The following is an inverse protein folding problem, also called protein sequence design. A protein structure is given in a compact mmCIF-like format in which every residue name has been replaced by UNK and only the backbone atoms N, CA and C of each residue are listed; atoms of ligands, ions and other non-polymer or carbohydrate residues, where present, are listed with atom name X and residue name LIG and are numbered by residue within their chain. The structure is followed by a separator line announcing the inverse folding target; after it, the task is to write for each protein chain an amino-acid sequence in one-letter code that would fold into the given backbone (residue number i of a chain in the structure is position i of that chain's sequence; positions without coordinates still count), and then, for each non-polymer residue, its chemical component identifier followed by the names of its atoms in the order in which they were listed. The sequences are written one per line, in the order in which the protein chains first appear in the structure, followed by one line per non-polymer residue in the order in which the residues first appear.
data_IF_878820703458
#
_entry.id   IF_878820703458
#
_cell.length_a   1.000
_cell.length_b   1.000
_cell.length_c   1.000
_cell.angle_alpha   90.00
_cell.angle_beta   90.00
_cell.angle_gamma   90.00
#
_symmetry.space_group_name_H-M   'P 1'
#
loop_
_entity.id
_entity.type
_entity.pdbx_description
1 polymer ?
#
# COMPACT_ATOMS: atom_id res chain seq x y z
N UNK A 1 35.56 0.42 85.89
CA UNK A 1 34.29 -0.07 85.02
C UNK A 1 34.40 0.40 83.91
N UNK A 2 35.25 -0.32 83.19
CA UNK A 2 34.91 -0.03 81.29
C UNK A 2 34.10 -0.72 81.08
N UNK A 3 32.95 -0.58 80.09
CA UNK A 3 31.92 -0.42 79.45
C UNK A 3 32.24 -0.57 78.09
N UNK A 4 33.11 -2.00 77.47
CA UNK A 4 32.78 -2.19 75.80
C UNK A 4 31.61 -2.11 75.03
N UNK A 5 31.67 -1.17 73.91
CA UNK A 5 30.75 -1.40 73.12
C UNK A 5 30.91 -2.42 72.27
N UNK A 6 30.02 -2.83 71.63
CA UNK A 6 30.20 -3.96 70.63
C UNK A 6 30.47 -3.32 68.89
N UNK A 7 31.57 -3.54 68.29
CA UNK A 7 31.90 -2.82 67.52
C UNK A 7 30.59 -4.09 66.02
N UNK A 8 30.09 -2.36 65.45
CA UNK A 8 28.90 -3.23 63.90
C UNK A 8 29.95 -2.82 63.18
N UNK A 9 30.36 -3.78 62.20
CA UNK A 9 30.79 -3.98 60.93
C UNK A 9 29.62 -3.27 59.85
N UNK A 10 30.12 -2.43 59.31
CA UNK A 10 29.39 -1.97 58.09
C UNK A 10 29.09 -3.43 57.19
N UNK A 11 27.68 -3.85 56.70
CA UNK A 11 27.24 -4.81 55.73
C UNK A 11 27.29 -4.36 54.39
N UNK A 12 28.48 -4.41 53.71
CA UNK A 12 28.58 -4.46 52.24
C UNK A 12 27.31 -4.83 51.37
N UNK A 13 26.75 -3.37 50.69
CA UNK A 13 25.65 -3.62 50.01
C UNK A 13 26.05 -4.61 49.00
N UNK A 14 25.38 -5.41 48.77
CA UNK A 14 24.61 -6.77 47.96
C UNK A 14 24.67 -6.07 46.43
N UNK A 15 25.89 -5.98 45.69
CA UNK A 15 25.38 -5.68 44.38
C UNK A 15 24.67 -6.87 43.61
N UNK A 16 23.23 -6.46 43.49
CA UNK A 16 22.80 -7.03 42.87
C UNK A 16 23.06 -7.18 41.47
N UNK A 17 23.97 -7.46 41.02
CA UNK A 17 24.39 -7.69 39.16
C UNK A 17 22.56 -8.56 38.53
N UNK A 18 22.11 -7.49 38.14
CA UNK A 18 21.04 -7.53 37.06
C UNK A 18 21.86 -8.39 36.06
N UNK A 19 21.80 -9.59 35.73
CA UNK A 19 22.48 -10.30 34.79
C UNK A 19 21.51 -9.91 33.70
N UNK A 20 21.76 -8.56 32.67
CA UNK A 20 21.19 -8.59 31.93
C UNK A 20 21.85 -9.65 30.82
N UNK A 21 21.41 -10.92 30.29
CA UNK A 21 21.73 -11.74 29.88
C UNK A 21 21.41 -11.16 28.65
N UNK A 22 22.78 -11.04 27.35
CA UNK A 22 22.95 -10.29 26.47
C UNK A 22 21.99 -11.52 25.34
N UNK A 23 20.85 -11.19 25.26
CA UNK A 23 19.65 -11.82 23.92
C UNK A 23 21.19 -12.27 22.90
N UNK A 24 21.43 -13.23 22.46
CA UNK A 24 21.90 -13.87 21.56
C UNK A 24 21.03 -13.34 19.98
N UNK A 25 21.64 -11.82 19.65
CA UNK A 25 21.08 -12.03 18.53
C UNK A 25 20.35 -12.51 17.56
N UNK A 26 21.51 -13.55 17.25
CA UNK A 26 21.73 -14.40 16.12
C UNK A 26 20.72 -16.03 16.42
N UNK A 27 20.05 -16.17 17.44
CA UNK A 27 19.36 -16.91 17.89
C UNK A 27 17.98 -16.30 17.31
N UNK A 28 17.84 -14.87 17.42
CA UNK A 28 15.94 -14.38 16.95
C UNK A 28 16.67 -13.78 15.10
N UNK A 29 17.56 -13.73 14.85
CA UNK A 29 18.10 -13.27 13.62
C UNK A 29 17.49 -14.45 12.24
N UNK A 30 18.23 -15.40 12.92
CA UNK A 30 18.10 -16.71 12.27
C UNK A 30 16.95 -17.23 11.76
N UNK A 31 16.10 -17.28 12.41
CA UNK A 31 14.55 -17.89 12.11
C UNK A 31 13.87 -16.91 11.56
N UNK A 32 13.89 -15.55 11.43
CA UNK A 32 13.54 -14.37 10.67
C UNK A 32 14.32 -14.32 9.34
N UNK A 33 15.50 -14.61 9.44
CA UNK A 33 16.27 -14.97 7.87
C UNK A 33 15.32 -16.03 7.33
N UNK A 34 15.53 -16.76 8.04
CA UNK A 34 14.83 -19.17 7.19
C UNK A 34 13.51 -18.06 6.93
N UNK A 35 12.47 -17.54 7.80
CA UNK A 35 11.12 -17.52 7.35
C UNK A 35 10.43 -16.05 6.18
N UNK A 36 11.72 -15.43 5.88
CA UNK A 36 11.47 -14.41 4.72
C UNK A 36 12.32 -15.00 3.76
N UNK A 37 13.38 -16.14 3.87
CA UNK A 37 13.73 -16.36 2.87
C UNK A 37 13.25 -17.31 2.00
N UNK A 38 12.42 -17.79 2.97
CA UNK A 38 11.68 -19.02 2.13
C UNK A 38 10.44 -19.00 1.49
N UNK A 39 9.93 -17.19 1.54
CA UNK A 39 8.79 -16.61 0.85
C UNK A 39 9.85 -16.19 -0.83
N UNK A 40 11.19 -15.98 -0.79
CA UNK A 40 11.43 -15.04 -2.00
C UNK A 40 10.56 -15.81 -3.04
N UNK A 41 10.62 -17.40 -3.10
CA UNK A 41 10.18 -17.81 -4.75
C UNK A 41 8.74 -17.20 -4.65
N UNK A 42 7.84 -17.09 -3.89
CA UNK A 42 6.36 -17.11 -3.84
C UNK A 42 6.10 -14.67 -3.91
N UNK A 43 6.82 -14.30 -3.56
CA UNK A 43 6.93 -12.95 -3.75
C UNK A 43 7.67 -12.48 -5.09
N UNK A 44 8.74 -13.36 -5.74
CA UNK A 44 9.17 -12.84 -7.40
C UNK A 44 7.69 -13.39 -7.95
N UNK A 45 6.86 -14.58 -7.57
CA UNK A 45 5.48 -14.57 -8.76
C UNK A 45 4.79 -13.57 -8.33
N UNK A 46 4.96 -12.78 -7.19
CA UNK A 46 3.58 -12.17 -6.84
C UNK A 46 4.12 -11.12 -8.01
N UNK A 47 5.35 -10.46 -7.54
CA UNK A 47 5.62 -9.38 -8.91
C UNK A 47 5.41 -9.76 -9.77
N UNK A 48 5.81 -10.67 -10.10
CA UNK A 48 5.76 -11.33 -11.51
C UNK A 48 3.97 -10.61 -12.05
N UNK A 49 3.49 -11.49 -11.39
CA UNK A 49 1.43 -11.44 -11.69
C UNK A 49 1.31 -9.77 -11.68
N UNK A 50 1.78 -8.94 -10.63
CA UNK A 50 1.35 -7.53 -10.39
C UNK A 50 1.97 -6.93 -11.74
N UNK A 51 3.16 -7.20 -12.53
CA UNK A 51 3.57 -6.56 -13.53
C UNK A 51 3.08 -6.91 -15.11
N UNK A 52 3.09 -8.34 -15.20
CA UNK A 52 2.12 -9.22 -16.28
C UNK A 52 1.04 -8.49 -16.37
N UNK A 53 -0.19 -8.99 -14.89
CA UNK A 53 -1.46 -9.54 -15.30
C UNK A 53 -2.35 -8.39 -15.06
N UNK A 54 -1.63 -7.20 -14.10
CA UNK A 54 -2.32 -6.51 -13.04
C UNK A 54 -1.81 -5.11 -13.46
N UNK A 55 -1.77 -4.25 -14.50
CA UNK A 55 -1.46 -2.99 -15.16
C UNK A 55 -1.48 -1.90 -14.04
N UNK A 56 -2.45 -1.82 -13.25
CA UNK A 56 -3.04 -1.07 -12.61
C UNK A 56 -2.02 -1.20 -10.83
N UNK A 57 -1.38 -2.26 -11.23
CA UNK A 57 -0.35 -2.45 -9.32
C UNK A 57 1.27 -2.27 -10.38
N UNK A 58 1.70 -2.09 -11.68
CA UNK A 58 2.83 -1.77 -12.16
C UNK A 58 3.56 -1.08 -11.44
N UNK A 59 2.96 0.52 -10.92
CA UNK A 59 3.75 1.55 -9.72
C UNK A 59 4.18 0.14 -8.71
N UNK A 60 3.56 -0.81 -8.11
CA UNK A 60 4.52 -1.58 -7.18
C UNK A 60 6.02 -0.87 -6.43
N UNK A 61 6.78 -1.15 -7.59
CA UNK A 61 7.85 -1.39 -6.95
C UNK A 61 8.86 0.54 -6.62
N UNK A 62 7.85 1.57 -7.15
CA UNK A 62 8.15 2.43 -6.69
C UNK A 62 7.28 2.71 -5.09
N UNK A 63 6.41 2.07 -4.59
CA UNK A 63 5.90 1.60 -3.57
C UNK A 63 6.75 1.08 -2.44
N UNK A 64 7.59 0.27 -2.74
CA UNK A 64 8.68 -0.34 -1.86
C UNK A 64 9.18 0.62 -1.77
N UNK A 65 10.18 1.40 -2.75
CA UNK A 65 11.29 2.45 -2.68
C UNK A 65 10.69 3.56 -1.78
N UNK A 66 9.48 3.96 -1.59
CA UNK A 66 8.53 5.01 -1.33
C UNK A 66 8.94 4.47 0.18
N UNK A 67 8.22 3.23 0.42
CA UNK A 67 8.20 2.86 2.01
C UNK A 67 9.64 2.78 2.88
N UNK A 68 10.52 2.55 1.87
CA UNK A 68 11.84 1.99 2.03
C UNK A 68 12.28 3.58 2.45
N UNK A 69 12.40 5.09 1.44
CA UNK A 69 12.54 6.23 2.00
C UNK A 69 11.98 6.90 3.34
N UNK A 70 10.52 6.42 3.05
CA UNK A 70 9.94 7.27 4.53
C UNK A 70 10.94 6.77 5.79
N UNK A 71 10.55 5.17 6.04
CA UNK A 71 10.91 4.44 6.87
C UNK A 71 12.54 4.80 7.04
N UNK A 72 13.29 4.83 6.37
CA UNK A 72 14.66 5.56 6.77
C UNK A 72 14.62 7.13 7.29
N UNK A 73 13.84 7.95 6.58
CA UNK A 73 13.47 9.30 7.47
C UNK A 73 13.24 9.61 8.60
N UNK A 74 12.15 8.43 8.73
CA UNK A 74 11.55 8.43 9.97
C UNK A 74 12.76 7.20 11.54
N UNK A 75 13.38 6.87 11.00
CA UNK A 75 14.70 5.66 11.45
C UNK A 75 15.57 6.84 12.62
N UNK A 76 14.84 6.57 14.09
CA UNK A 76 15.84 7.06 14.84
C UNK A 76 17.23 7.55 15.07
N UNK A 77 18.11 8.43 14.69
CA UNK A 77 19.57 8.46 15.09
C UNK A 77 20.09 7.73 15.92
N UNK A 78 19.47 7.86 17.06
CA UNK A 78 20.00 6.83 18.16
C UNK A 78 18.84 5.90 18.30
N UNK A 79 18.11 5.12 17.57
CA UNK A 79 17.68 4.31 17.93
C UNK A 79 18.28 2.63 18.83
N UNK A 80 17.84 3.01 20.34
CA UNK A 80 18.12 1.40 21.01
C UNK A 80 17.15 0.39 20.13
N UNK A 81 17.86 -0.26 20.22
CA UNK A 81 17.64 -1.75 20.12
C UNK A 81 17.55 -2.97 21.08
N UNK A 82 16.51 -2.72 21.97
CA UNK A 82 16.66 -3.52 23.53
C UNK A 82 16.37 -5.05 23.34
N UNK A 83 16.38 -5.62 22.29
CA UNK A 83 15.53 -6.63 21.86
C UNK A 83 14.99 -7.21 23.18
N UNK A 84 13.34 -6.89 22.95
CA UNK A 84 12.77 -7.67 23.84
C UNK A 84 11.76 -8.37 23.10
N UNK A 85 11.54 -9.60 23.81
CA UNK A 85 9.74 -10.41 23.86
C UNK A 85 8.58 -9.64 23.90
N UNK A 86 7.75 -9.41 22.84
CA UNK A 86 6.46 -8.43 23.06
C UNK A 86 5.05 -9.49 22.53
N UNK A 87 4.58 -9.52 23.37
CA UNK A 87 2.92 -10.39 22.64
C UNK A 87 2.93 -10.04 21.23
N UNK A 88 2.67 -8.24 21.07
CA UNK A 88 2.52 -8.09 19.98
C UNK A 88 3.41 -8.87 19.06
N UNK A 89 4.47 -8.78 19.05
CA UNK A 89 5.67 -9.62 18.48
C UNK A 89 5.10 -11.07 17.85
N UNK A 90 4.69 -11.40 18.72
CA UNK A 90 4.71 -13.38 19.48
C UNK A 90 3.36 -12.93 18.05
N UNK A 91 2.16 -12.48 18.13
CA UNK A 91 0.95 -12.28 17.51
C UNK A 91 1.25 -11.95 16.22
N UNK A 92 2.09 -11.25 15.72
CA UNK A 92 2.05 -10.74 14.27
C UNK A 92 3.45 -12.11 13.65
N UNK A 93 4.13 -12.35 14.73
CA UNK A 93 4.88 -13.86 14.02
C UNK A 93 4.03 -14.84 13.82
N UNK A 94 3.33 -15.36 14.74
CA UNK A 94 1.95 -16.14 14.28
C UNK A 94 1.01 -16.02 13.40
N UNK A 95 0.31 -14.69 12.93
CA UNK A 95 -0.28 -14.08 12.27
C UNK A 95 0.77 -14.83 10.76
N UNK A 96 2.01 -13.77 10.68
CA UNK A 96 3.11 -13.66 9.53
C UNK A 96 2.90 -15.51 8.88
N UNK A 97 3.33 -16.22 9.54
CA UNK A 97 3.52 -17.96 9.23
C UNK A 97 2.29 -18.06 8.55
N UNK A 98 0.86 -18.03 9.56
CA UNK A 98 -0.28 -18.67 9.21
C UNK A 98 -0.44 -17.76 7.55
N UNK A 99 -0.22 -16.79 7.57
CA UNK A 99 -0.27 -16.11 5.49
C UNK A 99 0.41 -16.40 4.81
N UNK A 100 1.93 -17.56 5.30
CA UNK A 100 2.84 -17.98 4.60
C UNK A 100 2.44 -19.63 4.27
N UNK A 101 2.03 -20.39 5.26
CA UNK A 101 1.11 -21.52 5.32
C UNK A 101 -0.17 -21.28 3.97
N UNK A 102 -1.16 -20.14 4.38
CA UNK A 102 -2.29 -19.87 3.33
C UNK A 102 -1.91 -19.77 2.05
N UNK A 103 -0.63 -18.97 1.87
CA UNK A 103 -0.04 -18.63 0.78
C UNK A 103 0.33 -20.01 -0.42
N UNK A 104 1.09 -20.77 -0.27
CA UNK A 104 1.35 -22.32 -0.51
C UNK A 104 -0.24 -22.71 -0.67
N UNK A 105 -1.17 -23.32 0.74
CA UNK A 105 -2.09 -24.44 0.42
C UNK A 105 -2.89 -23.80 -0.56
N UNK A 106 -3.32 -21.94 -0.45
CA UNK A 106 -4.38 -21.73 -1.57
C UNK A 106 -3.88 -21.32 -2.80
N UNK A 107 -2.24 -21.06 -3.00
CA UNK A 107 -2.19 -20.81 -4.32
C UNK A 107 -2.29 -19.24 -4.57
N UNK A 108 -2.19 -18.51 -3.08
CA UNK A 108 -2.72 -16.91 -3.17
C UNK A 108 -1.86 -16.29 -2.82
N UNK A 109 -0.98 -15.82 -3.94
CA UNK A 109 0.49 -14.74 -4.05
C UNK A 109 0.28 -14.08 -3.05
N UNK A 110 -0.89 -13.32 -3.11
CA UNK A 110 -0.94 -11.66 -2.02
C UNK A 110 -0.88 -12.00 -0.99
N UNK A 111 -1.09 -13.34 -0.33
CA UNK A 111 -0.77 -13.62 1.17
C UNK A 111 1.05 -13.73 1.69
N UNK A 112 2.04 -13.57 0.48
CA UNK A 112 3.44 -13.78 0.99
C UNK A 112 3.68 -12.38 1.18
N UNK A 113 2.98 -11.24 0.32
CA UNK A 113 3.38 -9.88 0.70
C UNK A 113 2.64 -9.61 1.96
N UNK A 114 1.59 -9.98 1.90
CA UNK A 114 1.05 -9.81 3.47
C UNK A 114 1.95 -10.94 4.68
N UNK A 115 2.40 -12.02 4.34
CA UNK A 115 2.82 -12.61 5.37
C UNK A 115 4.18 -11.66 5.81
N UNK A 116 4.80 -11.18 4.55
CA UNK A 116 6.07 -10.63 4.37
C UNK A 116 6.30 -9.09 5.48
N UNK A 117 5.06 -8.75 4.75
CA UNK A 117 4.86 -7.24 5.89
C UNK A 117 5.04 -7.41 7.36
N UNK A 118 3.82 -8.98 7.82
CA UNK A 118 4.01 -9.44 9.11
C UNK A 118 4.99 -9.73 9.87
N UNK A 119 5.88 -10.21 9.79
CA UNK A 119 7.18 -10.94 9.59
C UNK A 119 8.38 -9.97 9.92
N UNK A 120 8.33 -8.73 8.98
CA UNK A 120 9.21 -7.21 9.39
C UNK A 120 8.29 -6.94 10.49
N UNK A 121 7.08 -6.65 10.17
CA UNK A 121 6.48 -6.12 11.76
C UNK A 121 6.74 -6.07 13.27
N UNK A 122 6.98 -8.06 12.72
CA UNK A 122 7.27 -8.70 13.72
C UNK A 122 8.62 -8.85 14.74
N UNK A 123 9.49 -8.58 13.07
CA UNK A 123 10.96 -8.40 13.76
C UNK A 123 11.11 -7.13 14.32
N UNK A 124 10.51 -5.70 13.79
CA UNK A 124 10.90 -4.92 14.27
C UNK A 124 10.00 -3.99 15.44
N UNK A 125 8.73 -4.72 16.20
CA UNK A 125 8.33 -4.47 17.34
C UNK A 125 9.01 -5.88 18.31
N UNK A 126 9.98 -6.51 17.79
CA UNK A 126 11.04 -7.56 18.70
C UNK A 126 12.22 -6.47 18.72
N UNK A 127 12.65 -5.58 18.08
CA UNK A 127 14.00 -5.03 18.08
C UNK A 127 14.41 -4.11 18.41
N UNK A 128 13.26 -3.29 18.48
CA UNK A 128 13.04 -1.52 18.62
C UNK A 128 11.98 -1.36 19.77
N UNK A 129 12.30 -0.16 20.09
CA UNK A 129 11.32 0.33 21.36
C UNK A 129 9.89 0.90 20.80
N UNK A 130 9.42 0.85 21.76
CA UNK A 130 7.50 1.52 21.17
C UNK A 130 7.42 3.03 20.35
N UNK A 131 8.45 3.65 20.85
CA UNK A 131 8.44 5.37 20.11
C UNK A 131 8.65 4.82 18.83
N UNK A 132 10.03 4.15 18.77
CA UNK A 132 10.61 3.84 17.42
C UNK A 132 9.20 3.36 16.37
N UNK A 133 9.03 2.41 17.25
CA UNK A 133 7.84 1.56 16.11
C UNK A 133 6.83 2.12 15.95
N UNK A 134 6.00 2.93 16.78
CA UNK A 134 5.17 3.74 16.45
C UNK A 134 5.61 4.94 15.34
N UNK A 135 6.68 5.43 15.09
CA UNK A 135 7.31 6.50 14.47
C UNK A 135 7.31 5.53 12.64
N UNK A 136 7.86 4.12 12.68
CA UNK A 136 8.01 3.63 12.04
C UNK A 136 6.26 3.33 11.08
N UNK A 137 5.58 2.34 11.66
CA UNK A 137 4.40 1.95 11.27
C UNK A 137 3.85 2.31 10.17
N UNK A 138 3.66 4.19 9.96
CA UNK A 138 3.26 4.47 8.96
C UNK A 138 3.70 4.51 7.78
N UNK A 139 4.98 4.28 7.68
CA UNK A 139 5.43 4.01 6.48
C UNK A 139 5.40 2.68 6.27
N UNK A 140 4.30 1.73 6.21
CA UNK A 140 4.21 0.61 5.93
C UNK A 140 2.54 1.01 4.66
N UNK A 141 1.87 2.48 5.02
CA UNK A 141 0.50 2.15 4.81
C UNK A 141 0.67 2.28 3.16
N UNK A 142 1.98 2.75 2.88
CA UNK A 142 1.68 2.94 0.71
C UNK A 142 1.86 1.77 0.22
N UNK A 143 2.38 0.62 0.97
CA UNK A 143 2.46 -0.87 0.80
C UNK A 143 1.16 -1.86 0.61
N UNK A 144 -0.27 -0.91 1.79
CA UNK A 144 -1.61 -1.66 1.20
C UNK A 144 -2.31 -1.31 -0.15
N UNK A 145 -1.54 0.05 -0.53
CA UNK A 145 -2.24 0.31 -1.43
C UNK A 145 -1.93 -0.97 -3.02
N UNK A 146 -1.14 -1.18 -2.81
CA UNK A 146 -0.73 -2.55 -3.71
C UNK A 146 -0.72 -3.97 -2.85
N UNK A 147 -1.59 -3.92 -2.01
CA UNK A 147 -1.61 -5.65 -1.91
C UNK A 147 -3.02 -5.77 -2.45
N UNK A 148 -3.09 -6.29 -3.17
CA UNK A 148 -3.91 -7.24 -4.39
C UNK A 148 -4.79 -7.51 -3.14
N UNK A 149 -6.40 -7.51 -3.43
CA UNK A 149 -7.26 -7.88 -3.00
C UNK A 149 -7.51 -9.17 -3.06
N UNK A 150 -8.00 -10.03 -2.47
CA UNK A 150 -8.33 -11.32 -2.23
C UNK A 150 -9.19 -11.71 -3.19
N UNK A 151 -9.83 -12.73 -3.77
CA UNK A 151 -10.80 -13.29 -4.45
C UNK A 151 -11.34 -12.24 -5.57
N UNK A 152 -10.69 -11.58 -5.96
CA UNK A 152 -10.86 -10.90 -7.60
C UNK A 152 -11.84 -9.74 -6.48
N UNK A 153 -11.89 -9.09 -5.66
CA UNK A 153 -12.39 -8.12 -5.17
C UNK A 153 -12.35 -6.50 -6.02
N UNK A 154 -10.61 -6.91 -6.31
CA UNK A 154 -10.14 -5.67 -7.13
C UNK A 154 -10.69 -5.93 -8.42
N UNK A 155 -10.75 -7.00 -9.49
CA UNK A 155 -11.51 -6.76 -10.44
C UNK A 155 -13.10 -6.65 -9.83
N UNK A 156 -13.98 -6.59 -9.07
CA UNK A 156 -15.15 -5.98 -8.92
C UNK A 156 -15.12 -4.64 -8.73
N UNK A 157 -14.84 -4.28 -7.84
CA UNK A 157 -13.78 -2.86 -7.91
C UNK A 157 -14.03 -1.93 -9.10
N UNK A 158 -12.93 -2.23 -9.89
CA UNK A 158 -12.61 -1.49 -10.94
C UNK A 158 -13.99 -2.03 -11.69
N UNK A 159 -14.73 -3.33 -12.13
CA UNK A 159 -15.64 -3.53 -12.91
C UNK A 159 -17.00 -2.16 -12.53
N UNK A 160 -16.98 -2.28 -11.22
CA UNK A 160 -18.19 -0.87 -10.84
C UNK A 160 -17.90 0.36 -10.90
N UNK A 161 -16.53 1.01 -10.74
CA UNK A 161 -15.52 2.07 -10.53
C UNK A 161 -16.14 2.60 -12.88
N UNK A 162 -15.37 1.74 -13.75
CA UNK A 162 -15.97 1.15 -14.97
C UNK A 162 -17.49 1.15 -15.40
N UNK A 163 -18.01 0.90 -15.15
CA UNK A 163 -19.95 1.21 -15.01
C UNK A 163 -20.40 2.61 -14.55
N UNK A 164 -19.69 2.70 -13.68
CA UNK A 164 -20.32 4.02 -13.04
C UNK A 164 -19.72 5.33 -13.93
N UNK A 165 -18.72 5.51 -14.34
CA UNK A 165 -17.74 6.53 -14.99
C UNK A 165 -18.64 6.46 -16.55
N UNK A 166 -19.28 4.99 -16.89
CA UNK A 166 -20.02 4.91 -18.26
C UNK A 166 -21.32 5.81 -17.84
N UNK A 167 -22.27 5.31 -16.92
CA UNK A 167 -23.55 6.26 -16.73
C UNK A 167 -23.03 7.34 -16.27
N UNK A 168 -22.38 8.01 -15.68
CA UNK A 168 -21.66 9.12 -15.84
C UNK A 168 -21.54 10.12 -16.94
N UNK A 169 -20.78 9.53 -17.71
CA UNK A 169 -20.55 9.98 -18.46
C UNK A 169 -21.74 10.11 -20.19
N UNK A 170 -22.71 8.49 -20.22
CA UNK A 170 -23.28 8.42 -20.77
C UNK A 170 -24.28 9.95 -20.52
N UNK A 171 -24.95 10.30 -19.49
CA UNK A 171 -25.57 11.72 -18.65
C UNK A 171 -24.82 12.48 -18.96
N UNK A 172 -23.44 13.03 -19.10
CA UNK A 172 -22.64 14.36 -19.84
C UNK A 172 -23.20 14.13 -21.19
N UNK A 173 -23.00 13.16 -22.21
CA UNK A 173 -23.37 12.97 -23.52
C UNK A 173 -25.17 13.65 -23.59
N UNK A 174 -25.54 12.90 -23.05
CA UNK A 174 -27.13 13.72 -22.93
C UNK A 174 -27.45 15.18 -22.52
N UNK A 175 -26.85 15.79 -21.61
CA UNK A 175 -26.83 16.98 -21.54
C UNK A 175 -26.32 17.79 -22.21
N UNK A 176 -25.61 16.84 -23.03
CA UNK A 176 -24.57 17.83 -24.57
C UNK A 176 -25.32 17.83 -26.32
N UNK A 177 -26.77 17.03 -25.65
CA UNK A 177 -27.63 16.73 -26.77
C UNK A 177 -26.71 15.71 -27.94
N UNK A 178 -26.01 15.31 -27.33
CA UNK A 178 -25.00 13.95 -28.19
C UNK A 178 -25.74 12.50 -28.09
N UNK A 179 -26.74 12.33 -29.45
CA UNK A 179 -27.11 11.26 -29.29
C UNK A 179 -25.60 9.88 -29.36
N UNK A 180 -26.64 9.03 -27.84
CA UNK A 180 -25.55 8.23 -28.27
C UNK A 180 -26.40 6.45 -27.48
N UNK A 181 -25.84 5.72 -27.49
CA UNK A 181 -26.39 4.40 -26.94
C UNK A 181 -25.34 3.76 -25.88
N UNK A 182 -25.49 3.50 -25.07
CA UNK A 182 -25.04 2.28 -23.88
C UNK A 182 -25.19 1.09 -23.71
N UNK A 183 -24.20 0.21 -23.81
CA UNK A 183 -24.40 -1.06 -23.00
C UNK A 183 -23.33 -1.22 -22.60
N UNK A 184 -23.74 -1.71 -20.86
CA UNK A 184 -22.71 -2.04 -20.23
C UNK A 184 -21.68 -0.91 -20.17
N UNK A 185 -20.82 -1.18 -20.44
CA UNK A 185 -19.79 -0.01 -20.10
C UNK A 185 -18.99 0.41 -21.81
N UNK A 186 -19.90 0.15 -22.73
CA UNK A 186 -19.33 0.57 -24.24
C UNK A 186 -20.50 1.58 -24.59
N UNK A 187 -20.16 2.77 -25.01
CA UNK A 187 -20.36 3.69 -25.47
C UNK A 187 -20.59 3.53 -26.96
N UNK A 188 -21.69 3.36 -27.57
CA UNK A 188 -22.32 3.38 -29.25
C UNK A 188 -22.25 5.06 -29.68
N UNK A 189 -22.00 5.41 -30.59
CA UNK A 189 -22.03 7.09 -31.30
C UNK A 189 -22.72 6.75 -32.89
N UNK A 190 -23.97 6.96 -32.93
CA UNK A 190 -24.21 6.25 -34.72
C UNK A 190 -23.15 7.15 -35.49
N UNK A 191 -22.56 6.31 -35.95
CA UNK A 191 -22.21 6.45 -37.17
C UNK A 191 -20.43 6.33 -36.97
N UNK A 192 -20.10 6.59 -35.75
CA UNK A 192 -19.03 6.02 -34.93
C UNK A 192 -18.03 4.31 -35.00
N UNK A 193 -17.39 4.71 -34.22
CA UNK A 193 -16.77 3.71 -33.71
C UNK A 193 -17.26 3.38 -32.52
N UNK A 194 -17.77 2.08 -31.62
CA UNK A 194 -17.95 2.07 -30.55
C UNK A 194 -16.68 2.31 -29.43
N UNK A 195 -16.84 2.55 -28.35
CA UNK A 195 -15.74 2.78 -27.27
C UNK A 195 -16.14 2.32 -25.81
N UNK A 196 -15.37 1.13 -25.75
CA UNK A 196 -15.40 0.27 -24.65
C UNK A 196 -14.55 1.07 -24.01
N UNK A 197 -15.14 1.65 -22.41
CA UNK A 197 -14.56 2.21 -21.68
C UNK A 197 -13.54 1.31 -20.94
N UNK A 198 -13.33 0.35 -20.85
CA UNK A 198 -11.85 -0.81 -20.90
C UNK A 198 -11.15 -0.71 -21.40
N UNK A 199 -11.12 -0.11 -23.34
CA UNK A 199 -10.17 0.20 -24.05
C UNK A 199 -9.08 1.90 -23.65
N UNK A 200 -10.29 2.56 -23.29
CA UNK A 200 -10.58 4.07 -23.42
C UNK A 200 -9.40 4.32 -22.25
N UNK A 201 -9.95 3.15 -20.94
CA UNK A 201 -9.83 3.34 -19.76
C UNK A 201 -8.74 2.93 -18.73
N UNK A 202 -7.36 3.04 -18.94
CA UNK A 202 -6.11 3.28 -17.57
C UNK A 202 -6.79 3.79 -16.62
N UNK A 203 -8.11 4.57 -16.64
CA UNK A 203 -8.20 4.86 -15.56
C UNK A 203 -8.17 4.85 -13.81
N UNK A 204 -8.47 3.61 -14.01
CA UNK A 204 -8.18 2.50 -12.66
C UNK A 204 -6.87 2.74 -12.30
N UNK A 205 -5.84 2.70 -13.40
CA UNK A 205 -4.39 2.75 -13.03
C UNK A 205 -3.82 4.77 -12.51
N UNK A 206 -4.66 5.12 -13.01
CA UNK A 206 -4.56 6.50 -12.44
C UNK A 206 -5.26 6.65 -10.75
N UNK A 207 -6.27 5.81 -10.91
CA UNK A 207 -7.30 5.82 -9.23
C UNK A 207 -6.18 5.03 -8.54
N UNK A 208 -5.50 4.11 -8.75
CA UNK A 208 -4.22 3.70 -7.75
C UNK A 208 -3.09 4.47 -7.67
N UNK A 209 -2.87 5.23 -9.08
CA UNK A 209 -1.60 6.06 -8.61
C UNK A 209 -1.93 7.48 -7.36
N UNK A 210 -2.90 7.92 -7.99
CA UNK A 210 -3.47 9.03 -7.16
C UNK A 210 -3.82 8.75 -5.60
N UNK A 211 -3.87 7.68 -5.28
CA UNK A 211 -4.58 6.96 -4.11
C UNK A 211 -2.99 6.57 -3.46
N UNK A 212 -1.94 6.18 -4.26
CA UNK A 212 -0.75 6.01 -3.52
C UNK A 212 0.17 7.40 -3.20
N UNK A 213 -0.40 8.35 -4.37
CA UNK A 213 0.61 9.59 -3.83
C UNK A 213 -0.12 10.24 -2.79
N UNK A 214 -2.06 10.36 -2.54
CA UNK A 214 -2.11 10.77 -1.49
C UNK A 214 -1.84 10.00 -0.18
N UNK A 215 -1.43 9.06 -0.13
CA UNK A 215 -1.26 8.11 1.00
C UNK A 215 0.25 8.26 1.22
N UNK A 216 1.41 8.67 0.44
CA UNK A 216 2.32 9.08 0.52
C UNK A 216 2.83 10.23 0.56
N UNK A 217 1.74 11.34 0.78
CA UNK A 217 1.39 12.66 1.15
C UNK A 217 0.90 12.52 2.73
N UNK A 218 0.35 11.69 2.94
CA UNK A 218 -0.47 11.95 4.15
C UNK A 218 0.46 11.56 5.24
N UNK A 219 1.46 10.31 4.74
CA UNK A 219 2.59 9.81 5.36
C UNK A 219 3.46 10.35 5.65
N UNK A 220 4.47 11.45 4.56
CA UNK A 220 5.55 12.05 4.68
C UNK A 220 5.27 13.36 5.18
N UNK A 221 3.95 14.07 5.15
CA UNK A 221 3.67 15.25 6.08
C UNK A 221 3.07 15.13 7.17
N UNK A 222 3.00 13.64 7.67
CA UNK A 222 2.31 13.25 9.15
C UNK A 222 1.35 14.30 9.66
N UNK A 223 0.13 14.61 8.23
CA UNK A 223 -0.85 14.91 8.52
C UNK A 223 -1.78 14.31 9.57
N UNK A 224 -2.68 15.53 10.33
CA UNK A 224 -3.52 14.67 11.48
C UNK A 224 -4.74 14.11 10.44
N UNK A 225 -5.16 12.94 11.11
CA UNK A 225 -6.17 11.51 10.90
C UNK A 225 -7.10 12.38 10.06
N UNK A 226 -8.08 13.41 10.58
CA UNK A 226 -8.67 14.00 9.52
C UNK A 226 -8.70 14.85 8.42
N UNK A 227 -7.50 15.51 8.06
CA UNK A 227 -6.80 15.89 7.34
C UNK A 227 -6.55 14.63 6.14
N UNK A 228 -6.38 13.64 6.92
CA UNK A 228 -5.93 12.54 6.11
C UNK A 228 -7.15 11.80 5.14
N UNK A 229 -7.92 11.95 6.05
CA UNK A 229 -9.20 11.21 5.22
C UNK A 229 -9.78 12.08 4.55
N UNK A 230 -9.48 13.41 4.57
CA UNK A 230 -10.09 14.56 3.66
C UNK A 230 -9.47 14.66 1.97
N UNK A 231 -8.13 14.34 2.56
CA UNK A 231 -7.07 14.07 1.16
C UNK A 231 -7.07 13.26 0.65
N UNK A 232 -7.59 11.77 1.30
CA UNK A 232 -7.42 10.31 0.64
C UNK A 232 -9.23 10.58 -0.56
N UNK A 233 -10.12 10.97 0.27
CA UNK A 233 -11.14 11.22 -0.30
C UNK A 233 -11.37 11.97 -1.52
N UNK A 234 -10.92 13.16 -1.21
CA UNK A 234 -10.43 14.02 -2.52
C UNK A 234 -9.99 13.57 -3.52
N UNK A 235 -8.53 12.47 -3.17
CA UNK A 235 -8.01 12.18 -4.59
C UNK A 235 -9.18 10.95 -5.07
N UNK A 236 -9.51 10.26 -3.90
CA UNK A 236 -10.81 9.21 -5.02
C UNK A 236 -11.82 10.03 -5.81
N UNK A 237 -12.25 10.82 -5.48
CA UNK A 237 -13.39 11.72 -5.66
C UNK A 237 -12.59 12.34 -7.65
N UNK A 238 -11.57 12.94 -7.48
CA UNK A 238 -10.96 14.02 -8.52
C UNK A 238 -10.52 12.49 -9.51
N UNK A 239 -9.81 11.39 -9.21
CA UNK A 239 -9.37 10.27 -9.65
C UNK A 239 -10.96 9.77 -10.70
N UNK A 240 -12.11 9.76 -10.23
CA UNK A 240 -13.16 9.46 -10.56
C UNK A 240 -13.61 10.56 -11.42
N UNK A 241 -13.79 11.64 -11.05
CA UNK A 241 -14.40 12.65 -12.02
C UNK A 241 -13.33 12.98 -13.15
N UNK A 242 -11.99 12.82 -13.08
CA UNK A 242 -10.77 13.08 -13.90
C UNK A 242 -11.16 11.95 -15.32
N UNK A 243 -11.11 10.64 -14.85
CA UNK A 243 -11.53 9.49 -15.54
C UNK A 243 -13.09 9.63 -16.21
N UNK A 244 -14.34 10.39 -15.87
CA UNK A 244 -15.32 10.17 -16.07
C UNK A 244 -14.80 11.73 -17.73
N UNK A 245 -14.67 12.68 -17.01
CA UNK A 245 -14.10 13.64 -17.98
C UNK A 245 -13.28 13.06 -19.47
N UNK A 246 -12.29 12.21 -19.21
CA UNK A 246 -11.35 11.81 -20.13
C UNK A 246 -12.49 10.70 -21.42
N UNK A 247 -13.18 10.21 -20.54
CA UNK A 247 -14.19 9.12 -21.24
C UNK A 247 -15.15 10.16 -22.01
N UNK A 248 -15.87 11.27 -21.39
CA UNK A 248 -16.44 11.91 -22.09
C UNK A 248 -16.01 12.71 -23.49
N UNK A 249 -14.56 13.28 -23.08
CA UNK A 249 -13.79 14.00 -24.09
C UNK A 249 -13.38 12.97 -25.61
N UNK A 250 -13.60 11.52 -25.53
CA UNK A 250 -12.99 10.75 -26.14
C UNK A 250 -14.16 11.08 -27.59
N UNK A 251 -15.21 10.42 -26.93
CA UNK A 251 -16.66 10.67 -28.48
C UNK A 251 -17.00 12.18 -28.88
N UNK A 252 -16.39 13.26 -27.98
CA UNK A 252 -16.73 14.41 -28.64
C UNK A 252 -15.30 15.05 -29.28
N UNK A 253 -14.24 14.23 -28.89
CA UNK A 253 -13.05 14.59 -29.78
C UNK A 253 -13.42 14.47 -31.31
N UNK A 254 -13.77 12.92 -31.17
CA UNK A 254 -13.98 12.19 -32.24
C UNK A 254 -14.98 13.06 -33.74
N UNK A 255 -16.03 13.55 -32.88
CA UNK A 255 -16.99 14.58 -33.65
C UNK A 255 -16.41 15.71 -34.10
N UNK A 256 -15.01 16.33 -33.52
CA UNK A 256 -14.50 17.21 -34.59
C UNK A 256 -13.14 16.66 -35.16
N UNK A 257 -13.08 15.62 -35.22
CA UNK A 257 -12.18 14.75 -36.31
C UNK A 257 -10.90 14.83 -35.28
N UNK A 258 -10.38 14.82 -34.08
CA UNK A 258 -9.59 14.96 -33.19
C UNK A 258 -8.96 13.33 -32.74
N UNK A 259 -8.70 12.57 -33.15
CA UNK A 259 -8.53 10.99 -32.29
C UNK A 259 -7.54 10.71 -31.15
N UNK A 260 -8.76 11.33 -30.11
CA UNK A 260 -8.48 11.29 -28.74
C UNK A 260 -8.48 9.06 -28.09
N UNK A 261 -9.20 8.59 -29.05
CA UNK A 261 -9.21 7.24 -28.48
C UNK A 261 -7.64 6.82 -28.33
N UNK A 262 -6.76 7.14 -29.48
CA UNK A 262 -5.60 6.22 -29.65
C UNK A 262 -4.52 6.71 -29.77
N UNK A 263 -3.44 6.34 -29.39
CA UNK A 263 -1.97 6.81 -29.84
C UNK A 263 -1.11 8.08 -28.85
N UNK A 264 -0.62 9.33 -29.22
CA UNK A 264 -0.37 10.12 -28.60
C UNK A 264 -0.91 11.37 -28.30
N UNK A 265 -2.26 11.51 -28.73
CA UNK A 265 -3.20 12.34 -28.15
C UNK A 265 -3.47 11.58 -26.63
N UNK A 266 -4.26 10.67 -27.43
CA UNK A 266 -5.36 9.57 -25.82
C UNK A 266 -4.13 10.14 -24.37
N UNK A 267 -2.81 9.65 -24.77
CA UNK A 267 -1.67 9.52 -23.24
C UNK A 267 -1.45 11.16 -23.04
N UNK A 268 -1.58 11.68 -24.05
CA UNK A 268 -1.14 13.36 -23.41
C UNK A 268 -2.85 14.14 -22.74
N UNK A 269 -4.00 13.38 -23.09
CA UNK A 269 -5.09 13.86 -22.24
C UNK A 269 -5.10 13.23 -21.34
N UNK A 270 -4.61 12.00 -21.12
CA UNK A 270 -4.64 10.99 -19.76
C UNK A 270 -3.36 11.94 -18.71
N UNK A 271 -2.08 12.42 -18.94
CA UNK A 271 -1.28 12.88 -18.34
C UNK A 271 -1.31 14.34 -18.10
N UNK A 272 -2.43 15.32 -18.77
CA UNK A 272 -2.84 16.47 -18.61
C UNK A 272 -3.77 16.22 -17.45
N UNK A 273 -4.72 15.38 -17.09
CA UNK A 273 -5.60 15.09 -16.40
C UNK A 273 -4.90 14.86 -14.97
N UNK A 274 -4.10 14.15 -14.91
CA UNK A 274 -3.50 14.15 -13.62
C UNK A 274 -2.98 14.96 -13.22
N UNK A 275 -1.89 16.01 -14.35
CA UNK A 275 -1.42 16.78 -13.85
C UNK A 275 -2.38 17.76 -12.78
N UNK A 276 -3.63 18.04 -13.51
CA UNK A 276 -4.58 18.97 -13.16
C UNK A 276 -4.68 18.25 -11.58
#
# INVERSE_FOLDING_TARGET
MATTSPDVSPSEPRSSSSAHGSVDWKSIALPYAIAIGAQIPMLILYARNLHLDKPHYQTFPIAILATLLIAWSRWPKEAKMPFHRSVLSDVLLVMGLMFAIACVLFKFPSAAAASMMLLVASLLARTVDKETLKSLWPASLPMFVFLSLPSGLDVLLITKLQYYSAICTSRLLDLAGLGHHMDGTVIQVPGRESYGIEQACSGVQSFFTLLFIAVVFVVVFRRPLFRSIVLIASAVFWALFMNTIRIFLIPVGDLVDLPLAHGFPHAMLGLSLIHI
#
